data_IF_410186968688
#
_entry.id   IF_410186968688
#
_cell.length_a   1.000
_cell.length_b   1.000
_cell.length_c   1.000
_cell.angle_alpha   90.00
_cell.angle_beta   90.00
_cell.angle_gamma   90.00
#
_symmetry.space_group_name_H-M   'P 1'
#
loop_
_entity.id
_entity.type
_entity.pdbx_description
1 polymer ?
#
# COMPACT_ATOMS: atom_id res chain seq x y z
N UNK A 1 13.77 12.55 -2.54
CA UNK A 1 12.13 11.97 -2.75
C UNK A 1 12.18 10.82 -3.42
N UNK A 2 11.30 10.06 -3.34
CA UNK A 2 11.03 8.68 -3.87
C UNK A 2 10.39 8.86 -4.60
N UNK A 3 9.25 9.77 -4.69
CA UNK A 3 8.12 9.58 -5.81
C UNK A 3 7.43 10.76 -5.41
N UNK A 4 6.13 11.78 -6.25
CA UNK A 4 5.65 12.66 -5.69
C UNK A 4 4.13 12.17 -4.66
N UNK A 5 4.71 11.24 -3.87
CA UNK A 5 3.72 10.99 -2.77
C UNK A 5 4.87 11.62 -1.76
N UNK A 6 5.82 10.79 -1.79
CA UNK A 6 6.54 10.84 -0.71
C UNK A 6 8.24 11.01 -0.55
N UNK A 7 8.55 11.40 0.25
CA UNK A 7 10.29 12.06 0.54
C UNK A 7 11.18 11.00 1.91
N UNK A 8 12.17 10.47 1.75
CA UNK A 8 12.69 10.38 2.67
C UNK A 8 14.24 11.32 3.11
N UNK A 9 14.19 11.33 4.39
CA UNK A 9 15.65 11.73 5.03
C UNK A 9 15.99 10.82 5.50
N UNK A 10 17.76 10.89 4.47
CA UNK A 10 18.99 10.07 4.93
C UNK A 10 20.07 10.71 5.42
N UNK A 11 19.34 11.53 6.25
CA UNK A 11 20.50 12.60 6.87
C UNK A 11 20.95 11.91 8.30
N UNK A 12 22.16 11.83 8.27
CA UNK A 12 22.83 11.26 9.90
C UNK A 12 22.08 11.67 11.05
N UNK A 13 22.07 10.59 11.69
CA UNK A 13 21.52 10.83 12.75
C UNK A 13 22.44 10.93 14.14
N UNK A 14 23.22 10.42 13.65
CA UNK A 14 24.73 10.54 14.94
C UNK A 14 26.20 10.95 13.81
N UNK A 15 27.07 11.53 14.15
CA UNK A 15 28.49 11.21 13.39
C UNK A 15 29.01 9.80 13.07
N UNK A 16 29.58 9.12 11.99
CA UNK A 16 29.93 8.11 11.97
C UNK A 16 30.97 7.33 12.48
N UNK A 17 30.84 6.50 13.05
CA UNK A 17 31.37 5.46 14.10
C UNK A 17 32.47 4.67 13.65
N UNK A 18 33.32 5.17 13.78
CA UNK A 18 35.10 4.23 13.08
C UNK A 18 35.56 2.96 14.29
N UNK A 19 35.27 2.03 13.85
CA UNK A 19 35.45 0.44 14.38
C UNK A 19 36.66 -0.01 13.82
N UNK A 20 37.21 -0.96 14.21
CA UNK A 20 38.20 -1.99 13.57
C UNK A 20 37.09 -3.27 13.92
N UNK A 21 36.90 -3.97 12.48
CA UNK A 21 37.03 -3.81 11.34
C UNK A 21 35.90 -2.78 10.35
N UNK A 22 35.06 -2.35 11.04
CA UNK A 22 33.92 -1.69 9.99
C UNK A 22 33.26 -0.23 10.34
N UNK A 23 32.54 0.25 9.90
CA UNK A 23 32.18 2.19 9.90
C UNK A 23 31.21 1.99 9.97
N UNK A 24 29.90 2.03 10.88
CA UNK A 24 28.80 2.72 11.22
C UNK A 24 28.55 3.81 11.15
N UNK A 25 26.86 3.92 10.11
CA UNK A 25 26.59 4.80 9.71
C UNK A 25 25.02 5.12 10.23
N UNK A 26 25.11 5.87 11.07
CA UNK A 26 23.12 5.87 11.83
C UNK A 26 22.52 7.45 10.46
N UNK A 27 21.87 6.50 9.88
CA UNK A 27 21.00 7.24 9.00
C UNK A 27 19.43 7.64 10.11
N UNK A 28 18.60 8.58 9.81
CA UNK A 28 17.42 9.07 10.31
C UNK A 28 16.33 7.61 9.73
N UNK A 29 16.75 7.43 8.28
CA UNK A 29 15.59 7.11 7.51
C UNK A 29 14.08 7.56 7.53
N UNK A 30 13.55 8.36 7.84
CA UNK A 30 12.20 8.88 8.46
C UNK A 30 11.58 9.33 6.51
N UNK A 31 10.27 9.18 6.78
CA UNK A 31 9.36 8.88 5.44
C UNK A 31 8.69 9.95 5.63
N UNK A 32 8.49 11.24 4.90
CA UNK A 32 7.49 11.73 5.09
C UNK A 32 6.47 12.13 3.62
N UNK A 33 5.25 12.68 4.02
CA UNK A 33 4.37 13.06 3.01
C UNK A 33 5.47 14.30 2.26
N UNK A 34 5.32 13.80 0.59
CA UNK A 34 6.13 15.57 -0.09
C UNK A 34 5.24 16.92 0.03
N UNK A 35 6.18 17.55 0.13
CA UNK A 35 5.18 19.24 0.54
C UNK A 35 4.84 19.29 1.72
N UNK A 36 4.87 18.33 2.97
CA UNK A 36 4.17 18.41 4.37
C UNK A 36 5.25 17.26 5.13
N UNK A 37 5.82 17.85 5.57
CA UNK A 37 6.94 17.60 7.22
C UNK A 37 6.53 17.33 8.48
N UNK A 38 5.09 16.93 8.52
CA UNK A 38 4.31 16.55 9.52
C UNK A 38 4.76 15.39 10.32
N UNK A 39 5.17 15.35 11.49
CA UNK A 39 6.15 14.59 12.29
C UNK A 39 5.02 13.12 12.33
N UNK A 40 5.78 12.07 12.56
CA UNK A 40 5.12 10.65 12.83
C UNK A 40 4.85 10.75 14.05
N UNK A 41 3.76 10.03 13.94
CA UNK A 41 3.21 9.45 15.60
C UNK A 41 4.02 8.29 16.11
N UNK A 42 5.10 7.40 15.40
CA UNK A 42 5.60 6.69 15.55
C UNK A 42 6.76 7.28 16.19
N UNK A 43 7.15 6.05 17.07
CA UNK A 43 8.52 6.19 18.02
C UNK A 43 9.78 5.25 17.36
N UNK A 44 10.93 5.82 17.28
CA UNK A 44 12.32 4.50 17.02
C UNK A 44 12.33 3.72 17.83
N UNK A 45 12.30 2.46 17.89
CA UNK A 45 13.16 1.61 18.62
C UNK A 45 14.42 1.02 18.55
N UNK A 46 15.48 1.34 19.48
CA UNK A 46 16.45 0.79 19.04
C UNK A 46 16.51 -0.64 18.76
N UNK A 47 17.97 -1.10 17.58
CA UNK A 47 17.80 -2.36 16.91
C UNK A 47 19.27 -2.68 17.03
N UNK A 48 19.70 -3.69 16.78
CA UNK A 48 21.03 -4.34 16.95
C UNK A 48 21.33 -5.32 15.83
N UNK A 49 22.40 -4.55 14.93
CA UNK A 49 22.69 -4.98 13.76
C UNK A 49 23.58 -6.86 14.20
N UNK A 50 23.33 -7.80 13.86
CA UNK A 50 24.45 -9.15 14.16
C UNK A 50 25.92 -8.94 13.45
N UNK A 51 26.66 -9.16 14.68
CA UNK A 51 27.69 -9.23 14.29
C UNK A 51 28.08 -10.06 13.58
N UNK A 52 28.26 -9.80 12.14
CA UNK A 52 28.79 -10.74 10.56
C UNK A 52 29.44 -10.06 9.71
N UNK A 53 30.72 -10.49 9.27
CA UNK A 53 31.32 -9.94 8.63
C UNK A 53 31.87 -10.66 7.28
N UNK A 54 31.04 -11.04 6.50
CA UNK A 54 30.96 -11.73 5.48
C UNK A 54 30.99 -11.29 4.19
N UNK A 55 30.36 -10.07 4.55
CA UNK A 55 30.00 -8.79 3.42
C UNK A 55 30.73 -7.54 3.50
N UNK A 56 30.90 -6.70 2.48
CA UNK A 56 31.16 -5.38 2.44
C UNK A 56 30.05 -4.23 3.01
N UNK A 57 28.63 -4.40 2.86
CA UNK A 57 27.88 -3.71 3.14
C UNK A 57 26.98 -4.37 4.04
N UNK A 58 25.99 -3.56 4.92
CA UNK A 58 24.90 -4.47 5.51
C UNK A 58 24.31 -3.32 5.64
N UNK A 59 22.98 -3.21 5.05
CA UNK A 59 21.90 -2.51 5.88
C UNK A 59 20.81 -2.87 6.16
N UNK A 60 20.69 -2.32 7.48
CA UNK A 60 19.59 -2.37 8.02
C UNK A 60 18.64 -1.12 8.26
N UNK A 61 17.03 -1.57 8.69
CA UNK A 61 15.70 -1.21 8.50
C UNK A 61 15.32 -1.01 9.41
N UNK A 62 15.09 -0.62 10.47
CA UNK A 62 14.44 -0.43 11.43
C UNK A 62 12.27 -0.78 10.80
N UNK A 63 11.52 -1.15 12.11
CA UNK A 63 10.15 -1.01 11.93
C UNK A 63 9.36 0.35 11.75
N UNK A 64 10.57 1.53 12.14
CA UNK A 64 10.02 2.73 12.09
C UNK A 64 10.48 3.62 10.92
N UNK A 65 10.99 2.90 10.34
CA UNK A 65 11.04 3.44 8.66
C UNK A 65 9.78 2.67 7.72
N UNK A 66 9.77 1.77 7.89
CA UNK A 66 8.17 1.03 7.46
C UNK A 66 7.70 1.85 7.97
N UNK A 67 7.20 2.07 9.40
CA UNK A 67 5.28 2.90 9.73
C UNK A 67 5.45 4.04 8.93
N UNK A 68 6.82 5.23 9.13
CA UNK A 68 6.77 6.31 8.98
C UNK A 68 6.51 6.30 6.77
N UNK A 69 6.90 5.37 6.13
CA UNK A 69 6.60 5.46 4.80
C UNK A 69 5.02 4.83 4.63
N UNK A 70 4.26 3.77 5.40
CA UNK A 70 3.02 3.64 5.58
C UNK A 70 1.90 4.95 5.72
N UNK A 71 2.54 5.62 7.13
CA UNK A 71 1.97 6.95 7.37
C UNK A 71 1.69 8.11 6.17
N UNK A 72 3.23 8.45 5.57
CA UNK A 72 2.91 9.65 4.91
C UNK A 72 2.35 8.98 3.12
N UNK A 73 2.42 7.37 2.76
CA UNK A 73 1.59 7.02 1.94
C UNK A 73 0.20 7.28 2.28
N UNK A 74 -0.29 6.69 3.56
CA UNK A 74 -1.59 6.72 3.93
C UNK A 74 -2.34 8.17 3.51
N UNK A 75 -1.65 9.01 4.56
CA UNK A 75 -1.76 10.91 4.44
C UNK A 75 -1.72 11.38 2.97
N UNK A 76 -0.95 10.83 2.16
CA UNK A 76 -0.59 11.38 1.00
C UNK A 76 -2.26 10.91 -0.13
N UNK A 77 -3.15 10.10 0.54
CA UNK A 77 -4.36 9.82 -0.38
C UNK A 77 -3.82 8.09 -0.92
N UNK A 78 -2.80 7.45 -0.78
CA UNK A 78 -2.22 6.69 -1.85
C UNK A 78 -3.14 5.37 -2.07
N UNK A 79 -3.68 5.22 -0.50
CA UNK A 79 -4.43 3.85 -0.55
C UNK A 79 -5.91 4.11 -1.08
N UNK A 80 -6.56 4.76 -1.51
CA UNK A 80 -7.77 5.57 -1.94
C UNK A 80 -7.60 4.92 -3.61
N UNK A 81 -8.27 4.10 -4.22
CA UNK A 81 -8.50 3.63 -5.66
C UNK A 81 -9.72 3.82 -5.94
N UNK A 82 -10.16 4.02 -7.18
CA UNK A 82 -11.31 3.71 -7.54
C UNK A 82 -10.93 2.58 -8.82
N UNK A 83 -12.08 1.67 -9.28
CA UNK A 83 -11.48 0.68 -10.35
C UNK A 83 -13.21 0.65 -10.75
N UNK A 84 -13.52 1.44 -12.25
CA UNK A 84 -14.83 1.16 -12.94
C UNK A 84 -14.42 0.22 -14.40
N UNK A 85 -15.31 -0.53 -14.56
CA UNK A 85 -15.41 -0.69 -16.51
C UNK A 85 -15.39 0.44 -17.35
N UNK A 86 -14.43 0.89 -17.76
CA UNK A 86 -14.79 1.98 -18.30
C UNK A 86 -13.55 1.80 -19.22
N UNK A 87 -14.22 1.18 -20.66
CA UNK A 87 -12.53 0.52 -22.06
C UNK A 87 -11.95 2.24 -22.43
N UNK A 88 -11.98 3.09 -22.11
CA UNK A 88 -11.42 4.52 -22.50
C UNK A 88 -11.16 5.44 -21.57
N UNK A 89 -10.98 5.46 -19.89
CA UNK A 89 -10.84 6.68 -19.15
C UNK A 89 -10.63 6.10 -17.96
N UNK A 90 -9.12 5.84 -18.10
CA UNK A 90 -7.34 5.51 -17.40
C UNK A 90 -6.99 6.54 -17.57
N UNK A 91 -7.04 8.09 -17.75
CA UNK A 91 -5.82 9.10 -18.20
C UNK A 91 -5.21 9.15 -16.91
N UNK A 92 -4.29 8.60 -17.16
CA UNK A 92 -2.91 9.08 -16.51
C UNK A 92 -2.34 8.73 -15.23
N UNK A 93 -2.40 7.50 -14.31
CA UNK A 93 -1.56 7.42 -12.87
C UNK A 93 -1.31 5.92 -13.20
N UNK A 94 -0.02 5.80 -13.61
CA UNK A 94 0.39 4.37 -12.96
C UNK A 94 1.01 2.90 -14.03
N UNK A 95 1.77 2.64 -14.87
CA UNK A 95 1.88 1.49 -15.83
C UNK A 95 1.35 -0.02 -15.16
N UNK A 96 1.13 0.49 -14.15
CA UNK A 96 0.93 -0.89 -13.25
C UNK A 96 -0.77 -1.23 -12.95
N UNK A 97 -1.39 -0.12 -13.18
CA UNK A 97 -2.95 -0.09 -13.55
C UNK A 97 -3.15 -0.74 -14.45
N UNK A 98 -2.72 -0.42 -15.37
CA UNK A 98 -2.90 -1.43 -17.00
C UNK A 98 -2.75 -2.58 -16.97
N UNK A 99 -1.77 -3.54 -16.28
CA UNK A 99 -1.76 -5.03 -15.64
C UNK A 99 -2.66 -5.47 -15.13
N UNK A 100 -2.85 -4.68 -13.79
CA UNK A 100 -4.05 -5.41 -12.84
C UNK A 100 -5.70 -5.01 -13.59
N UNK A 101 -6.19 -4.37 -13.99
CA UNK A 101 -7.17 -4.32 -15.00
C UNK A 101 -6.71 -5.23 -16.71
N UNK A 102 -5.92 -5.68 -16.72
CA UNK A 102 -5.65 -6.13 -17.73
C UNK A 102 -6.39 -8.08 -17.30
N UNK A 103 -5.99 -7.91 -15.79
CA UNK A 103 -6.83 -9.09 -15.13
C UNK A 103 -8.24 -9.05 -14.67
N UNK A 104 -8.34 -8.04 -14.26
CA UNK A 104 -9.86 -8.04 -14.15
C UNK A 104 -10.85 -7.86 -15.74
N UNK A 105 -10.17 -7.16 -16.74
CA UNK A 105 -11.09 -7.46 -17.54
C UNK A 105 -11.80 -8.96 -18.33
N UNK A 106 -11.10 -9.65 -17.58
CA UNK A 106 -11.79 -11.53 -17.50
C UNK A 106 -13.13 -11.66 -16.55
N UNK A 107 -13.34 -10.71 -15.35
CA UNK A 107 -14.34 -10.18 -14.95
C UNK A 107 -15.69 -9.02 -15.37
N UNK A 108 -16.82 -9.18 -15.89
CA UNK A 108 -17.48 -8.46 -16.00
C UNK A 108 -18.20 -8.01 -15.28
N UNK A 109 -17.76 -6.68 -14.23
CA UNK A 109 -18.09 -6.78 -12.83
C UNK A 109 -19.25 -6.06 -13.31
N UNK A 110 -20.67 -6.53 -13.40
CA UNK A 110 -22.34 -6.20 -13.83
C UNK A 110 -22.67 -6.15 -12.11
N UNK A 111 -23.69 -5.81 -11.98
CA UNK A 111 -25.13 -6.00 -10.95
C UNK A 111 -25.16 -7.46 -11.64
N UNK A 112 -25.55 -7.97 -12.69
CA UNK A 112 -25.70 -9.68 -12.39
C UNK A 112 -25.22 -10.27 -11.62
N UNK A 113 -23.81 -10.31 -11.80
CA UNK A 113 -22.82 -11.15 -11.02
C UNK A 113 -23.25 -11.11 -9.61
N UNK A 114 -23.20 -10.11 -9.36
CA UNK A 114 -23.94 -9.82 -7.24
C UNK A 114 -25.07 -10.09 -7.56
N UNK A 115 -26.28 -9.93 -8.21
CA UNK A 115 -27.18 -10.20 -8.26
C UNK A 115 -27.76 -11.89 -7.67
N UNK A 116 -26.94 -12.55 -8.00
CA UNK A 116 -26.53 -14.77 -8.19
C UNK A 116 -26.15 -14.26 -6.85
N UNK A 117 -25.37 -13.55 -5.82
CA UNK A 117 -25.14 -14.01 -4.35
C UNK A 117 -26.23 -12.99 -3.62
N UNK A 118 -26.16 -11.81 -3.93
CA UNK A 118 -26.94 -10.89 -3.01
C UNK A 118 -28.54 -10.58 -3.66
N UNK A 119 -29.29 -11.11 -3.43
CA UNK A 119 -30.65 -10.99 -3.68
C UNK A 119 -31.31 -9.73 -3.61
N UNK A 120 -31.04 -8.64 -2.98
CA UNK A 120 -31.46 -7.27 -2.84
C UNK A 120 -30.97 -6.98 -4.15
N UNK A 121 -29.70 -7.40 -4.58
CA UNK A 121 -29.30 -6.08 -5.60
C UNK A 121 -30.19 -6.26 -6.88
N UNK A 122 -30.97 -8.05 -7.11
CA UNK A 122 -31.55 -8.29 -8.62
C UNK A 122 -33.07 -7.71 -8.25
N UNK A 123 -33.05 -7.10 -7.11
CA UNK A 123 -34.62 -6.16 -7.19
C UNK A 123 -34.73 -4.92 -7.41
N UNK A 124 -33.16 -4.41 -7.83
CA UNK A 124 -32.87 -3.03 -8.65
C UNK A 124 -32.46 -3.29 -9.99
N UNK A 125 -31.69 -4.15 -10.75
CA UNK A 125 -31.35 -4.77 -11.94
C UNK A 125 -32.35 -5.50 -12.71
N UNK A 126 -33.12 -4.74 -13.36
CA UNK A 126 -34.11 -5.70 -14.42
C UNK A 126 -33.12 -5.66 -15.30
N UNK A 127 -32.02 -4.95 -15.46
CA UNK A 127 -31.35 -4.93 -16.29
C UNK A 127 -29.63 -4.90 -15.79
N UNK A 128 -28.26 -5.62 -16.67
CA UNK A 128 -27.43 -5.24 -15.50
C UNK A 128 -26.61 -3.56 -16.25
N UNK A 129 -26.61 -3.25 -14.54
CA UNK A 129 -25.35 -1.91 -14.90
C UNK A 129 -23.81 -2.36 -14.31
N UNK A 130 -23.05 -1.48 -15.11
CA UNK A 130 -21.80 -1.84 -14.85
C UNK A 130 -21.37 -1.25 -13.32
N UNK A 131 -20.61 -1.79 -12.64
CA UNK A 131 -20.30 -1.65 -11.31
C UNK A 131 -18.92 -0.73 -11.22
N UNK A 132 -18.51 0.06 -10.35
CA UNK A 132 -17.88 0.65 -9.67
C UNK A 132 -17.53 0.64 -8.54
N UNK A 133 -15.92 -0.23 -7.89
CA UNK A 133 -16.14 -0.33 -6.97
C UNK A 133 -14.37 0.89 -6.23
N UNK A 134 -14.61 1.59 -5.26
CA UNK A 134 -13.99 2.76 -4.43
C UNK A 134 -13.68 1.60 -3.13
N UNK A 135 -12.24 1.62 -3.02
CA UNK A 135 -11.22 0.82 -2.40
C UNK A 135 -10.85 1.72 -1.17
N UNK A 136 -10.70 2.25 -0.13
CA UNK A 136 -10.34 3.12 0.43
C UNK A 136 -9.87 2.20 2.17
N UNK A 137 -8.35 3.18 2.15
CA UNK A 137 -8.01 2.36 3.61
C UNK A 137 -8.92 3.11 4.69
N UNK A 138 -9.13 2.42 5.83
CA UNK A 138 -10.05 3.46 7.00
C UNK A 138 -9.19 3.60 8.03
N UNK A 139 -7.58 3.37 8.31
CA UNK A 139 -7.03 3.46 8.94
C UNK A 139 -5.66 3.37 8.30
N UNK A 140 -4.53 3.54 8.67
CA UNK A 140 -2.96 3.64 8.52
C UNK A 140 -2.43 2.13 8.63
N UNK A 141 -1.97 1.61 7.20
CA UNK A 141 -1.93 0.13 7.41
C UNK A 141 -0.38 -0.02 8.20
N UNK A 142 -0.90 -1.40 9.14
CA UNK A 142 -0.19 -1.29 10.41
C UNK A 142 1.54 -2.15 9.86
N UNK A 143 2.36 -1.59 10.25
CA UNK A 143 3.78 -2.73 9.75
C UNK A 143 3.91 -2.71 11.04
N UNK A 144 4.67 -4.29 11.46
CA UNK A 144 5.19 -4.85 12.38
C UNK A 144 6.05 -5.74 11.52
N UNK A 145 7.52 -5.37 12.31
CA UNK A 145 8.44 -5.78 11.87
C UNK A 145 9.30 -7.27 13.35
N UNK A 146 9.10 -7.94 13.34
CA UNK A 146 9.27 -8.71 14.68
C UNK A 146 10.59 -10.01 13.93
N UNK A 147 11.60 -10.77 14.38
CA UNK A 147 11.97 -11.66 14.43
C UNK A 147 11.27 -12.61 14.07
N UNK A 148 11.53 -13.54 12.92
CA UNK A 148 11.21 -13.73 11.56
C UNK A 148 9.94 -13.67 10.79
N UNK A 149 9.35 -12.60 10.99
CA UNK A 149 7.74 -12.31 10.64
C UNK A 149 7.95 -10.63 10.43
N UNK A 150 7.53 -10.39 8.89
CA UNK A 150 7.08 -9.06 8.52
C UNK A 150 6.11 -9.05 8.22
N UNK A 151 5.22 -8.10 8.48
CA UNK A 151 3.47 -7.97 8.25
C UNK A 151 3.19 -6.78 8.10
N UNK A 152 2.43 -6.57 7.15
CA UNK A 152 1.08 -5.50 6.87
C UNK A 152 0.24 -6.09 7.16
N UNK A 153 -0.74 -5.16 8.20
CA UNK A 153 -1.68 -5.23 8.35
C UNK A 153 -3.25 -4.22 7.70
N UNK A 154 -4.09 -4.63 6.47
CA UNK A 154 -4.43 -3.73 6.05
C UNK A 154 -6.01 -3.41 6.54
N UNK A 155 -6.60 -2.29 6.60
CA UNK A 155 -7.93 -2.23 7.12
C UNK A 155 -8.61 -1.00 6.19
N UNK A 156 -9.88 -1.79 5.52
CA UNK A 156 -10.42 -0.68 4.78
C UNK A 156 -11.91 -1.05 4.00
N UNK A 157 -12.61 -0.37 3.62
CA UNK A 157 -13.44 -0.68 3.15
C UNK A 157 -13.69 -0.32 1.41
N UNK A 158 -14.39 -1.37 0.74
CA UNK A 158 -14.51 -1.63 -0.91
C UNK A 158 -16.19 -1.34 -1.19
N UNK A 159 -16.19 0.20 -1.39
CA UNK A 159 -17.81 0.45 -1.66
C UNK A 159 -17.79 0.02 -3.37
N UNK A 160 -19.48 -0.80 -3.24
CA UNK A 160 -19.62 -1.14 -4.35
C UNK A 160 -20.67 -0.01 -5.05
N UNK A 161 -20.59 0.36 -6.39
CA UNK A 161 -21.47 1.23 -6.84
C UNK A 161 -22.08 0.85 -8.13
N UNK A 162 -23.53 1.47 -8.58
CA UNK A 162 -23.80 0.83 -9.77
C UNK A 162 -23.66 1.94 -10.72
N UNK A 163 -23.26 2.11 -11.56
CA UNK A 163 -23.38 3.64 -12.90
C UNK A 163 -24.80 3.41 -13.58
N UNK A 164 -25.45 4.11 -13.00
CA UNK A 164 -27.00 4.06 -13.54
C UNK A 164 -26.98 5.09 -15.19
N UNK A 165 -27.46 4.96 -16.01
CA UNK A 165 -27.82 5.25 -17.18
C UNK A 165 -27.25 7.09 -17.92
N UNK A 166 -28.02 7.69 -16.30
CA UNK A 166 -27.52 9.09 -16.48
C UNK A 166 -26.35 8.79 -15.90
N UNK A 167 -25.41 8.94 -15.80
CA UNK A 167 -24.06 8.72 -15.34
C UNK A 167 -23.83 8.79 -13.71
N UNK A 168 -25.17 8.60 -13.09
CA UNK A 168 -24.74 8.87 -11.52
C UNK A 168 -24.52 7.59 -11.09
N UNK A 169 -24.02 7.69 -9.79
CA UNK A 169 -23.53 6.23 -9.37
C UNK A 169 -24.76 5.92 -8.07
N UNK A 170 -24.80 4.91 -7.93
CA UNK A 170 -25.63 4.21 -6.65
C UNK A 170 -24.91 3.40 -5.97
N UNK A 171 -24.78 3.90 -4.32
CA UNK A 171 -24.30 2.97 -3.68
C UNK A 171 -25.35 1.71 -3.74
N UNK A 172 -24.62 0.09 -3.96
CA UNK A 172 -24.88 -1.40 -3.71
C UNK A 172 -25.42 -1.58 -2.16
N UNK A 173 -23.70 -1.63 -1.71
CA UNK A 173 -23.60 -2.09 -0.27
C UNK A 173 -21.51 -1.71 -0.56
N UNK A 174 -21.17 -2.21 0.88
CA UNK A 174 -20.38 -1.55 1.57
C UNK A 174 -19.96 -2.78 2.11
N UNK A 175 -18.45 -3.55 1.83
CA UNK A 175 -17.66 -4.73 2.52
C UNK A 175 -16.71 -4.18 3.09
N UNK A 176 -16.72 -3.94 4.57
CA UNK A 176 -15.47 -4.04 5.48
C UNK A 176 -14.10 -5.05 5.10
N UNK A 177 -13.12 -4.64 4.24
CA UNK A 177 -12.11 -5.76 4.32
C UNK A 177 -10.84 -5.23 5.64
N UNK A 178 -10.37 -6.91 5.95
CA UNK A 178 -9.14 -6.74 6.63
C UNK A 178 -8.36 -7.49 5.77
N UNK A 179 -7.36 -7.29 6.04
CA UNK A 179 -5.74 -7.97 4.81
C UNK A 179 -4.50 -8.08 5.78
N UNK A 180 -4.42 -9.37 6.36
CA UNK A 180 -3.17 -9.35 6.94
C UNK A 180 -1.93 -9.83 5.93
N UNK A 181 -1.14 -9.31 5.75
CA UNK A 181 0.46 -10.21 4.25
C UNK A 181 1.34 -9.95 5.06
N UNK A 182 2.02 -11.34 4.40
CA UNK A 182 3.41 -11.35 5.02
C UNK A 182 4.60 -10.64 3.63
N UNK A 183 5.25 -9.81 4.06
CA UNK A 183 6.52 -9.31 3.45
C UNK A 183 7.86 -9.70 3.38
N UNK A 184 8.38 -10.00 1.93
CA UNK A 184 9.49 -10.64 1.48
C UNK A 184 10.07 -9.44 1.16
N UNK A 185 11.37 -9.26 1.81
CA UNK A 185 11.81 -7.85 1.13
C UNK A 185 13.07 -9.05 0.53
N UNK A 186 13.56 -8.18 -0.93
CA UNK A 186 14.73 -8.08 -1.64
C UNK A 186 15.87 -6.72 -2.18
N UNK A 187 16.69 -7.16 -2.60
CA UNK A 187 17.81 -5.65 -3.14
C UNK A 187 17.56 -6.05 -4.74
N UNK A 188 17.05 -4.79 -5.51
CA UNK A 188 17.04 -5.40 -6.76
C UNK A 188 17.14 -4.06 -7.89
N UNK A 189 18.76 -3.85 -8.38
CA UNK A 189 19.05 -2.45 -8.99
C UNK A 189 19.23 -1.43 -7.75
N UNK A 190 20.06 -1.62 -6.80
CA UNK A 190 20.10 -0.33 -5.65
C UNK A 190 18.78 -0.52 -5.28
N UNK A 191 17.80 -0.81 -5.29
CA UNK A 191 16.63 -0.71 -4.62
C UNK A 191 15.96 -1.88 -3.80
N UNK A 192 15.63 -1.07 -2.60
CA UNK A 192 14.74 -1.91 -1.87
C UNK A 192 13.37 -2.33 -2.13
N UNK A 193 13.47 -3.51 -2.56
CA UNK A 193 11.60 -4.31 -3.30
C UNK A 193 11.26 -4.90 -1.81
N UNK A 194 9.68 -4.98 -1.67
CA UNK A 194 8.62 -5.25 -0.79
C UNK A 194 7.91 -6.40 -1.87
N UNK A 195 7.77 -7.79 -1.83
CA UNK A 195 6.67 -8.78 -2.57
C UNK A 195 5.67 -8.51 -1.21
N UNK A 196 4.48 -8.47 -1.22
CA UNK A 196 3.31 -8.87 -0.09
C UNK A 196 2.78 -10.44 -0.10
N UNK A 197 2.87 -11.30 0.20
CA UNK A 197 1.86 -12.62 0.51
C UNK A 197 0.79 -12.31 1.19
N UNK A 198 -0.21 -12.46 0.39
CA UNK A 198 -1.87 -12.34 1.43
C UNK A 198 -0.98 -13.67 2.11
N UNK A 199 -1.57 -13.98 3.35
CA UNK A 199 -1.65 -15.18 4.63
C UNK A 199 -3.21 -15.62 4.29
N UNK A 200 -3.37 -16.93 4.24
CA UNK A 200 -4.31 -17.42 4.15
C UNK A 200 -5.10 -17.85 5.35
#
# INVERSE_FOLDING_TARGET
QIDDLAEVDYSLSSFPAVFQPFIDLDLKGIVFPAGNYTDSPYVAASFTIPDQSDSMLYLAFSEYFFQTSSFAYYTAGAFNMTIAEESNLVTHLFSLFYFFIQTCSYFSINTEIFSSIIPEVAKYSVTPYPVMLKLMSTEVPVISLQQDSFTVEIRGSVEVLAILPDSTTRSLFTLNVAANTSISLNIFDQKLMGSLCLNR
#
